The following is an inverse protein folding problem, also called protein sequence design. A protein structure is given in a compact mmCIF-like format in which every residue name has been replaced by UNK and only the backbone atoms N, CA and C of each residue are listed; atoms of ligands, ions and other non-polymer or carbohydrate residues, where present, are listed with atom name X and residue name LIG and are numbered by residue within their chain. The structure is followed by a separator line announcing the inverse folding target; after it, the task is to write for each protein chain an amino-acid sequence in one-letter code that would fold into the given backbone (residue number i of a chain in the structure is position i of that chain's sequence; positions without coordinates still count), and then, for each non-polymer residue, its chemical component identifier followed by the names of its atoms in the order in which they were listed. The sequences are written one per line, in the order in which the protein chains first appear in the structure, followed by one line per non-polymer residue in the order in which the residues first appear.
data_IF_488656125034
#
_entry.id   IF_488656125034
#
_cell.length_a   1.000
_cell.length_b   1.000
_cell.length_c   1.000
_cell.angle_alpha   90.00
_cell.angle_beta   90.00
_cell.angle_gamma   90.00
#
_symmetry.space_group_name_H-M   'P 1'
#
loop_
_entity.id
_entity.type
_entity.pdbx_description
1 polymer ?
#
# COMPACT_ATOMS: atom_id res chain seq x y z
N UNK A 1 -14.14 -12.97 8.71
CA UNK A 1 -14.30 -11.13 9.03
C UNK A 1 -13.05 -10.56 8.86
N UNK A 2 -11.94 -11.51 9.34
CA UNK A 2 -10.57 -10.28 9.70
C UNK A 2 -9.77 -10.75 8.12
N UNK A 3 -9.86 -11.73 7.19
CA UNK A 3 -8.89 -11.72 6.11
C UNK A 3 -9.02 -10.56 5.16
N UNK A 4 -10.45 -9.80 4.98
CA UNK A 4 -10.70 -8.68 3.95
C UNK A 4 -10.14 -7.39 4.42
N UNK A 5 -10.18 -7.20 6.05
CA UNK A 5 -9.65 -6.17 6.46
C UNK A 5 -7.88 -5.95 6.51
N UNK A 6 -6.89 -6.92 6.02
CA UNK A 6 -5.45 -6.69 5.95
C UNK A 6 -5.09 -6.45 4.26
N UNK A 7 -6.10 -7.12 3.22
CA UNK A 7 -6.04 -6.85 2.14
C UNK A 7 -5.26 -5.67 1.56
N UNK A 8 -5.58 -4.53 2.02
CA UNK A 8 -5.58 -3.35 1.29
C UNK A 8 -4.45 -2.61 2.63
N UNK A 9 -3.71 -1.83 1.46
CA UNK A 9 -2.58 -0.76 2.38
C UNK A 9 -3.45 0.28 3.11
N UNK A 10 -3.18 0.23 4.57
CA UNK A 10 -3.82 1.30 5.30
C UNK A 10 -2.43 2.52 4.92
N UNK A 11 -3.34 3.74 5.24
CA UNK A 11 -2.30 5.00 5.33
C UNK A 11 -2.89 5.92 6.38
N UNK A 12 -1.87 6.06 6.99
CA UNK A 12 -2.04 7.59 7.78
C UNK A 12 -0.42 8.34 8.64
N UNK A 13 -1.19 9.44 9.11
CA UNK A 13 0.13 10.12 9.27
C UNK A 13 0.16 10.52 11.11
N UNK A 14 1.36 10.91 11.32
CA UNK A 14 1.52 11.33 12.78
C UNK A 14 2.04 13.00 12.30
N UNK A 15 2.26 13.58 13.24
CA UNK A 15 2.80 14.89 13.63
C UNK A 15 3.90 14.81 15.02
N UNK A 16 5.31 14.31 14.20
CA UNK A 16 6.19 14.39 15.45
C UNK A 16 7.49 15.56 15.32
N UNK A 17 7.95 16.10 16.38
CA UNK A 17 8.70 17.48 16.32
C UNK A 17 8.50 18.52 15.07
N UNK A 18 7.34 18.81 15.02
CA UNK A 18 7.50 19.33 13.50
C UNK A 18 6.93 18.99 12.44
N UNK A 19 7.72 17.43 11.90
CA UNK A 19 7.49 16.80 10.88
C UNK A 19 6.74 16.17 10.76
N UNK A 20 5.84 15.98 9.46
CA UNK A 20 4.54 14.68 9.42
C UNK A 20 5.17 13.58 8.91
N UNK A 21 4.83 12.96 9.89
CA UNK A 21 5.92 11.50 9.18
C UNK A 21 4.19 10.64 8.32
N UNK A 22 4.18 10.88 7.20
CA UNK A 22 3.38 9.30 6.98
C UNK A 22 3.61 8.27 6.72
N UNK A 23 2.79 7.38 7.31
CA UNK A 23 2.79 6.11 8.14
C UNK A 23 1.97 5.22 6.47
N UNK A 24 2.81 4.26 5.37
CA UNK A 24 1.97 3.28 4.91
C UNK A 24 1.85 1.96 5.53
N UNK A 25 0.85 1.12 5.62
CA UNK A 25 0.58 0.37 6.62
C UNK A 25 0.84 -1.37 4.69
N UNK A 26 1.50 -2.64 5.04
CA UNK A 26 1.95 -3.14 3.97
C UNK A 26 1.21 -4.76 3.95
N UNK A 27 0.25 -5.32 3.44
CA UNK A 27 -0.32 -6.39 3.14
C UNK A 27 1.50 -7.41 3.61
N UNK A 28 1.26 -8.71 4.30
CA UNK A 28 2.65 -9.42 4.80
C UNK A 28 2.62 -10.15 3.77
N UNK A 29 1.40 -10.80 2.72
CA UNK A 29 1.25 -11.66 2.10
C UNK A 29 2.20 -11.48 0.72
N UNK A 30 2.86 -12.72 0.30
CA UNK A 30 3.66 -12.75 -1.16
C UNK A 30 2.91 -12.45 -2.33
N UNK A 31 1.20 -12.88 -1.88
CA UNK A 31 0.16 -12.70 -2.62
C UNK A 31 -0.03 -11.41 -3.04
N UNK A 32 0.20 -10.48 -2.31
CA UNK A 32 0.36 -8.84 -3.31
C UNK A 32 1.63 -8.27 -3.23
N UNK A 33 1.89 -8.84 -3.90
CA UNK A 33 3.71 -8.51 -4.32
C UNK A 33 3.87 -7.07 -5.67
N UNK A 34 2.42 -6.88 -6.31
CA UNK A 34 2.30 -5.66 -6.99
C UNK A 34 1.82 -4.30 -6.20
N UNK A 35 1.22 -4.93 -4.82
CA UNK A 35 0.70 -3.75 -4.15
C UNK A 35 1.62 -3.49 -2.99
N UNK A 36 2.38 -3.91 -2.70
CA UNK A 36 3.91 -4.05 -1.68
C UNK A 36 4.71 -3.40 -2.46
N UNK A 37 5.58 -3.73 -3.98
CA UNK A 37 5.74 -3.12 -4.91
C UNK A 37 5.17 -1.21 -5.18
N UNK A 38 4.48 -0.92 -5.08
CA UNK A 38 3.97 -0.31 -5.64
C UNK A 38 3.65 0.96 -4.24
N UNK A 39 3.66 0.24 -2.90
CA UNK A 39 3.51 1.06 -1.83
C UNK A 39 5.55 1.48 -1.22
N UNK A 40 6.22 0.52 -1.64
CA UNK A 40 7.34 0.56 -1.69
C UNK A 40 7.84 2.07 -2.40
N UNK A 41 7.03 2.21 -3.45
CA UNK A 41 7.79 3.16 -4.20
C UNK A 41 6.98 4.53 -4.03
N UNK A 42 6.52 4.67 -2.71
CA UNK A 42 5.62 6.19 -1.93
C UNK A 42 6.28 6.29 -1.36
N UNK A 43 7.56 5.43 -0.55
CA UNK A 43 8.11 5.91 1.17
C UNK A 43 9.17 6.32 0.41
N UNK A 44 10.20 6.63 1.82
CA UNK A 44 11.52 7.16 1.50
C UNK A 44 12.38 5.93 2.66
N UNK A 45 11.39 5.28 2.92
CA UNK A 45 12.25 4.18 4.36
C UNK A 45 10.82 3.04 4.93
N UNK A 46 11.61 2.07 5.37
CA UNK A 46 10.79 0.86 5.69
C UNK A 46 11.28 0.39 7.10
N UNK A 47 10.28 0.76 7.65
CA UNK A 47 9.99 -0.09 9.24
C UNK A 47 10.28 -1.68 9.32
N UNK A 48 11.09 -2.76 9.32
CA UNK A 48 10.76 -3.95 9.27
C UNK A 48 10.59 -4.67 10.67
N UNK A 49 9.46 -4.67 10.28
CA UNK A 49 8.99 -5.05 12.07
C UNK A 49 8.83 -6.78 12.15
N UNK A 50 9.76 -7.24 13.03
CA UNK A 50 9.80 -8.39 13.17
C UNK A 50 9.35 -8.90 14.39
N UNK A 51 8.47 -9.94 15.05
CA UNK A 51 8.09 -10.06 16.41
C UNK A 51 9.78 -11.27 16.99
N UNK A 52 9.22 -10.71 18.32
CA UNK A 52 10.68 -10.92 19.36
C UNK A 52 10.99 -12.36 19.87
N UNK A 53 9.63 -13.23 18.96
CA UNK A 53 9.38 -14.42 19.62
C UNK A 53 9.72 -15.37 18.16
N UNK A 54 8.75 -14.99 16.94
CA UNK A 54 8.68 -15.92 15.91
C UNK A 54 10.13 -15.54 15.10
N UNK A 55 10.32 -14.41 15.08
CA UNK A 55 12.08 -14.66 14.52
C UNK A 55 11.11 -13.89 13.01
N UNK A 56 12.19 -13.78 12.23
CA UNK A 56 12.06 -13.46 10.66
C UNK A 56 11.23 -14.67 9.80
N UNK A 57 10.05 -13.79 9.16
CA UNK A 57 8.93 -15.34 8.53
C UNK A 57 9.33 -15.34 6.76
N UNK A 58 8.93 -16.31 6.73
CA UNK A 58 8.91 -16.35 4.73
C UNK A 58 8.15 -14.61 4.01
N UNK A 59 7.25 -14.22 4.64
CA UNK A 59 7.02 -12.84 4.45
C UNK A 59 8.06 -11.76 4.36
N UNK A 60 8.31 -11.62 5.43
CA UNK A 60 9.72 -10.88 5.82
C UNK A 60 10.70 -10.79 4.88
N UNK A 61 10.99 -12.17 4.55
CA UNK A 61 11.55 -12.15 3.58
C UNK A 61 11.34 -11.40 2.13
N UNK A 62 10.15 -11.87 1.82
CA UNK A 62 10.23 -11.21 0.28
C UNK A 62 9.76 -9.15 0.00
N UNK A 63 9.68 -9.28 1.21
CA UNK A 63 9.03 -7.60 1.65
C UNK A 63 10.48 -6.97 1.64
N UNK A 64 11.43 -7.77 2.51
CA UNK A 64 13.00 -7.32 2.84
C UNK A 64 13.60 -6.66 1.49
N UNK A 65 13.67 -8.13 0.57
CA UNK A 65 14.17 -8.04 -0.95
C UNK A 65 13.69 -6.83 -1.65
N UNK A 66 12.29 -6.78 -2.09
CA UNK A 66 11.97 -5.96 -2.61
C UNK A 66 12.08 -4.07 -1.95
N UNK A 67 12.11 -4.25 -0.56
CA UNK A 67 13.38 -3.12 -0.19
C UNK A 67 14.53 -2.62 -0.24
N UNK A 68 15.25 -3.87 -0.14
CA UNK A 68 16.66 -3.99 -0.67
C UNK A 68 16.75 -3.63 -2.24
N UNK A 69 16.07 -4.25 -2.86
CA UNK A 69 16.19 -3.88 -4.43
C UNK A 69 16.25 -2.57 -5.13
N UNK A 70 14.96 -1.75 -4.42
CA UNK A 70 15.07 -0.38 -4.43
C UNK A 70 15.73 0.50 -3.41
N UNK A 71 16.96 -0.06 -2.82
CA UNK A 71 17.66 0.96 -2.09
C UNK A 71 17.00 1.67 -1.06
N UNK A 72 16.15 1.18 -0.53
CA UNK A 72 14.99 1.83 0.61
C UNK A 72 15.88 1.79 2.24
N UNK A 73 16.06 2.64 2.87
CA UNK A 73 16.85 2.60 4.19
C UNK A 73 16.02 2.42 4.92
N UNK A 74 17.14 1.11 5.89
CA UNK A 74 15.70 0.33 6.93
C UNK A 74 15.90 0.62 8.20
N UNK A 75 14.98 0.37 9.02
CA UNK A 75 15.51 0.49 10.02
C UNK A 75 14.37 -1.18 10.83
N UNK A 76 14.99 -1.53 11.52
CA UNK A 76 14.56 -2.94 12.13
C UNK A 76 13.76 -2.90 13.19
N UNK A 77 12.89 -3.09 13.33
CA UNK A 77 11.56 -2.87 14.44
C UNK A 77 11.80 -4.28 15.17
N UNK A 78 12.03 -4.71 16.13
CA UNK A 78 11.98 -5.96 17.07
C UNK A 78 10.98 -5.81 18.00
N UNK A 79 9.50 -6.16 17.63
CA UNK A 79 8.23 -5.71 18.11
C UNK A 79 7.65 -6.88 19.45
N UNK A 80 6.92 -6.73 20.06
CA UNK A 80 6.40 -7.88 21.46
C UNK A 80 7.31 -8.03 22.68
N UNK A 81 8.41 -7.54 22.46
CA UNK A 81 9.42 -7.52 23.55
C UNK A 81 8.59 -7.45 24.81
N UNK A 82 7.46 -7.36 25.58
CA UNK A 82 7.17 -7.73 26.42
C UNK A 82 6.32 -9.31 26.49
N UNK A 83 6.48 -9.68 25.71
CA UNK A 83 6.99 -11.30 26.03
C UNK A 83 7.84 -12.05 26.75
N UNK A 84 7.14 -13.17 27.62
CA UNK A 84 7.93 -13.77 28.55
C UNK A 84 8.89 -14.81 28.20
N UNK A 85 8.46 -15.15 26.58
CA UNK A 85 8.84 -15.76 25.86
C UNK A 85 9.63 -15.53 24.30
N UNK A 86 9.92 -13.65 25.29
CA UNK A 86 11.19 -13.14 23.78
C UNK A 86 12.45 -13.32 23.64
N UNK A 87 13.24 -13.43 22.71
CA UNK A 87 14.40 -13.55 22.23
C UNK A 87 15.46 -12.51 21.76
N UNK A 88 15.24 -11.47 22.11
CA UNK A 88 15.32 -10.21 21.38
C UNK A 88 16.43 -10.57 20.53
N UNK A 89 17.88 -10.89 21.17
CA UNK A 89 18.98 -10.73 21.03
C UNK A 89 19.32 -11.69 19.79
N UNK A 90 18.80 -13.54 19.77
CA UNK A 90 18.60 -13.82 18.57
C UNK A 90 17.78 -13.50 17.27
N UNK A 91 17.02 -12.88 17.68
CA UNK A 91 15.96 -12.35 16.75
C UNK A 91 16.64 -11.25 15.74
N UNK A 92 17.86 -10.28 16.13
CA UNK A 92 18.70 -9.21 15.68
C UNK A 92 19.14 -10.21 15.03
N UNK A 93 20.00 -11.26 15.34
CA UNK A 93 20.87 -12.32 14.81
C UNK A 93 20.86 -12.65 13.36
N UNK A 94 18.84 -13.29 13.36
CA UNK A 94 18.30 -13.74 12.01
C UNK A 94 18.09 -13.04 11.19
N UNK A 95 17.80 -11.89 11.73
CA UNK A 95 17.38 -10.68 10.62
C UNK A 95 18.93 -10.26 10.04
N UNK A 96 20.12 -10.26 10.80
CA UNK A 96 21.10 -9.99 10.07
C UNK A 96 21.90 -10.63 9.08
N UNK A 97 21.53 -12.09 9.59
CA UNK A 97 21.70 -13.55 8.49
C UNK A 97 20.61 -13.17 7.52
N UNK A 98 19.27 -12.56 7.25
CA UNK A 98 18.21 -12.69 6.31
C UNK A 98 19.01 -11.68 5.50
N UNK A 99 19.62 -10.51 5.89
CA UNK A 99 20.43 -9.01 5.49
C UNK A 99 21.83 -10.09 4.01
N UNK A 100 22.34 -10.62 5.44
CA UNK A 100 23.23 -11.22 4.35
C UNK A 100 23.59 -12.28 3.01
N UNK A 101 22.21 -12.89 3.12
CA UNK A 101 21.13 -13.81 2.60
C UNK A 101 20.92 -13.32 1.18
N UNK A 102 20.56 -12.12 1.54
CA UNK A 102 19.73 -10.87 0.11
C UNK A 102 21.05 -9.90 -0.27
N UNK A 103 21.97 -10.50 -0.12
CA UNK A 103 22.78 -9.61 -0.86
C UNK A 103 23.39 -8.30 -0.29
N UNK A 104 22.29 -7.85 0.93
CA UNK A 104 22.47 -6.43 1.43
C UNK A 104 23.52 -5.40 1.15
N UNK A 105 23.81 -4.47 0.78
CA UNK A 105 25.08 -3.86 1.08
C UNK A 105 25.40 -3.19 2.74
N UNK A 106 26.12 -2.58 2.67
CA UNK A 106 27.16 -2.75 4.04
C UNK A 106 26.28 -1.47 4.79
N UNK A 107 25.74 -0.64 4.13
CA UNK A 107 25.02 0.89 4.38
C UNK A 107 23.73 0.03 5.45
N UNK A 108 23.20 -1.30 4.46
CA UNK A 108 21.51 -1.68 4.47
C UNK A 108 21.82 -2.86 5.69
N UNK A 109 23.18 -3.14 5.97
CA UNK A 109 23.22 -4.35 7.10
C UNK A 109 23.49 -3.60 8.16
N UNK A 110 24.76 -1.99 8.36
CA UNK A 110 24.32 -1.47 9.62
C UNK A 110 22.67 -1.05 9.59
N UNK A 111 21.91 -0.96 9.48
CA UNK A 111 20.42 -0.81 9.99
C UNK A 111 20.56 -1.17 11.34
N UNK A 112 19.73 0.40 12.03
CA UNK A 112 19.77 0.73 13.05
C UNK A 112 18.57 -0.49 13.50
N UNK A 113 18.96 -1.11 15.13
CA UNK A 113 17.68 -2.03 15.41
C UNK A 113 17.20 -1.14 16.71
N UNK A 114 15.58 -0.81 17.09
CA UNK A 114 14.78 -0.49 17.63
C UNK A 114 13.81 -1.35 18.66
N UNK A 115 13.98 -2.08 19.79
CA UNK A 115 13.18 -2.72 20.74
C UNK A 115 11.90 -2.06 20.74
N UNK A 116 10.37 -2.67 20.80
CA UNK A 116 9.46 -1.72 20.99
C UNK A 116 8.27 -3.19 21.53
N UNK A 117 7.32 -2.25 22.27
CA UNK A 117 5.88 -3.44 22.29
C UNK A 117 5.14 -2.63 21.88
N UNK A 118 4.61 -2.60 21.06
CA UNK A 118 3.19 -1.71 20.76
C UNK A 118 2.13 -1.91 21.00
N UNK A 119 1.70 -2.97 21.90
CA UNK A 119 1.00 -2.81 23.31
C UNK A 119 0.72 -1.88 23.83
N UNK A 120 2.17 -2.04 24.15
CA UNK A 120 2.39 -0.84 25.34
C UNK A 120 2.82 0.53 25.28
N UNK A 121 2.96 0.66 23.89
CA UNK A 121 3.13 2.16 23.92
C UNK A 121 5.09 2.52 23.73
N UNK A 122 5.86 1.43 23.76
CA UNK A 122 6.82 1.33 24.66
C UNK A 122 8.05 1.27 23.05
N UNK A 123 9.21 2.14 23.41
CA UNK A 123 10.34 2.01 22.54
C UNK A 123 11.35 1.96 23.24
N UNK A 124 12.68 1.07 22.68
CA UNK A 124 14.40 1.31 23.14
C UNK A 124 15.04 0.96 22.19
N UNK A 125 16.22 1.33 22.69
CA UNK A 125 17.57 1.15 22.02
C UNK A 125 18.25 -0.36 22.56
N UNK A 126 17.76 -0.22 23.67
CA UNK A 126 18.40 -1.62 24.29
C UNK A 126 17.70 -2.86 24.24
N UNK A 127 17.73 -3.74 24.39
CA UNK A 127 16.79 -5.19 23.93
C UNK A 127 16.44 -5.22 26.03
N UNK A 128 17.23 -5.06 26.93
CA UNK A 128 17.23 -5.18 28.24
C UNK A 128 16.42 -4.22 28.97
N UNK A 129 16.74 -3.02 28.46
CA UNK A 129 15.72 -1.70 29.30
C UNK A 129 14.64 -1.08 28.37
N UNK A 130 13.39 -1.44 29.08
CA UNK A 130 12.51 -0.60 27.80
C UNK A 130 12.57 0.70 28.07
N UNK A 131 11.91 1.21 27.66
CA UNK A 131 11.66 2.86 27.12
C UNK A 131 10.38 3.13 28.04
N UNK A 132 9.82 4.26 28.16
CA UNK A 132 8.76 4.76 28.77
C UNK A 132 7.89 5.22 27.50
N UNK A 133 8.01 5.41 26.49
CA UNK A 133 7.11 6.14 25.33
C UNK A 133 7.66 5.61 23.99
N UNK A 134 6.77 5.80 22.62
CA UNK A 134 7.50 5.86 21.57
C UNK A 134 9.02 6.55 21.10
N UNK A 135 8.83 7.92 21.63
CA UNK A 135 10.45 9.04 21.25
C UNK A 135 11.58 7.83 20.77
N UNK A 136 12.12 6.85 21.40
CA UNK A 136 13.26 5.86 20.30
C UNK A 136 12.84 5.79 19.10
N UNK A 137 12.05 5.32 18.80
CA UNK A 137 11.10 4.89 17.52
C UNK A 137 11.36 6.16 16.48
N UNK A 138 10.62 7.46 16.89
CA UNK A 138 10.57 8.33 16.26
C UNK A 138 11.40 8.88 15.97
N UNK A 139 12.40 8.96 16.86
CA UNK A 139 13.99 10.10 16.94
C UNK A 139 14.73 9.36 16.04
N UNK A 140 14.85 8.00 15.87
CA UNK A 140 15.49 7.13 15.05
C UNK A 140 14.85 7.12 13.70
N UNK A 141 13.55 7.06 13.34
CA UNK A 141 12.90 7.64 11.69
C UNK A 141 13.15 9.23 11.05
N UNK A 142 13.31 10.35 12.08
CA UNK A 142 13.73 11.35 11.26
C UNK A 142 15.22 11.62 10.99
N UNK A 143 15.82 10.65 11.94
CA UNK A 143 17.44 10.52 12.11
C UNK A 143 18.17 10.01 10.56
N UNK A 144 17.44 8.76 10.55
CA UNK A 144 17.96 7.70 9.05
C UNK A 144 17.19 7.67 8.18
N UNK A 145 15.44 8.06 8.05
CA UNK A 145 14.80 8.48 6.96
C UNK A 145 15.26 9.30 6.23
N UNK A 146 15.51 10.04 4.99
CA UNK A 146 15.97 10.97 4.28
C UNK A 146 14.07 11.44 4.09
N UNK A 147 14.01 13.02 4.35
CA UNK A 147 13.24 13.52 3.77
C UNK A 147 12.78 13.17 1.89
N UNK A 148 11.16 13.23 1.52
CA UNK A 148 11.15 13.27 0.50
C UNK A 148 11.93 14.25 -0.14
N UNK A 149 12.56 13.90 -1.72
CA UNK A 149 13.03 14.90 -2.62
C UNK A 149 12.01 15.21 -3.78
N UNK A 150 12.07 16.37 -3.73
CA UNK A 150 11.97 17.09 -5.19
C UNK A 150 11.52 18.15 -5.18
N UNK A 151 11.38 19.05 -6.32
CA UNK A 151 11.09 21.05 -6.17
C UNK A 151 9.38 20.90 -5.91
N UNK A 152 9.06 21.87 -5.33
CA UNK A 152 7.82 22.23 -4.55
C UNK A 152 7.67 23.27 -5.14
N UNK A 153 7.88 23.99 -6.36
CA UNK A 153 7.80 25.00 -6.95
C UNK A 153 7.34 24.34 -8.53
N UNK A 154 7.99 23.34 -9.03
CA UNK A 154 8.04 22.78 -9.97
C UNK A 154 6.79 22.08 -10.45
N UNK A 155 6.23 21.93 -11.81
CA UNK A 155 5.50 21.19 -12.37
C UNK A 155 4.60 19.88 -11.17
N UNK A 156 3.11 20.23 -11.32
CA UNK A 156 2.72 19.14 -10.22
C UNK A 156 3.11 17.66 -11.39
N UNK A 157 3.49 16.43 -10.53
CA UNK A 157 3.66 15.21 -10.53
C UNK A 157 2.83 14.20 -9.81
N UNK A 158 2.04 13.47 -9.78
CA UNK A 158 1.90 12.70 -9.01
C UNK A 158 1.19 11.19 -9.39
N UNK A 159 2.24 10.42 -9.26
CA UNK A 159 1.80 8.80 -9.39
C UNK A 159 0.32 8.14 -8.31
N UNK A 160 -0.23 7.78 -9.45
CA UNK A 160 -1.61 7.21 -8.79
C UNK A 160 -1.11 5.36 -8.22
N UNK A 161 -0.83 5.25 -6.81
CA UNK A 161 -0.90 4.19 -6.34
C UNK A 161 -1.78 3.22 -5.80
N UNK A 162 -2.77 4.07 -5.36
CA UNK A 162 -3.98 3.33 -5.07
C UNK A 162 -5.09 3.63 -5.55
N UNK A 163 -6.40 3.21 -5.39
CA UNK A 163 -7.67 3.53 -5.49
C UNK A 163 -8.88 3.18 -4.72
N UNK A 164 -9.73 3.92 -4.29
CA UNK A 164 -10.73 3.88 -3.16
C UNK A 164 -12.03 4.18 -3.87
N UNK A 165 -13.13 3.56 -3.15
CA UNK A 165 -14.51 4.15 -3.57
C UNK A 165 -15.50 4.48 -2.93
N UNK A 166 -16.05 5.50 -2.91
CA UNK A 166 -16.80 6.22 -2.41
C UNK A 166 -18.32 6.19 -3.09
N UNK A 167 -19.48 6.36 -2.59
CA UNK A 167 -20.63 5.87 -3.05
C UNK A 167 -21.10 7.05 -3.51
N UNK A 168 -20.88 8.61 -3.13
CA UNK A 168 -21.33 9.88 -2.80
C UNK A 168 -20.16 10.62 -3.76
N UNK A 169 -18.72 10.35 -3.64
CA UNK A 169 -17.75 10.94 -4.70
C UNK A 169 -17.35 9.85 -5.44
N UNK A 170 -17.36 8.94 -5.48
CA UNK A 170 -16.63 7.98 -7.36
C UNK A 170 -15.65 7.49 -6.78
N UNK A 171 -15.09 7.19 -7.77
CA UNK A 171 -13.56 6.94 -7.49
C UNK A 171 -12.37 8.19 -6.69
N UNK A 172 -11.96 7.17 -5.82
CA UNK A 172 -10.76 8.43 -5.49
C UNK A 172 -9.61 7.80 -5.42
N UNK A 173 -8.13 8.27 -6.13
CA UNK A 173 -6.99 8.02 -6.17
C UNK A 173 -6.32 8.19 -5.00
N UNK A 174 -5.29 7.85 -4.69
CA UNK A 174 -4.14 7.81 -3.94
C UNK A 174 -2.74 7.82 -4.61
N UNK A 175 -2.28 8.41 -4.29
CA UNK A 175 -0.35 8.58 -4.69
C UNK A 175 0.16 9.58 -3.82
N UNK A 176 1.19 10.03 -4.31
CA UNK A 176 2.44 10.34 -3.95
C UNK A 176 2.53 11.97 -4.50
N UNK A 177 2.68 12.76 -4.11
CA UNK A 177 3.27 14.12 -4.85
C UNK A 177 4.80 14.16 -5.22
N UNK A 178 5.36 13.60 -6.05
CA UNK A 178 6.70 13.70 -6.53
C UNK A 178 7.20 14.61 -6.90
N UNK A 179 6.72 16.22 -7.30
CA UNK A 179 7.20 17.37 -8.30
C UNK A 179 5.59 18.11 -7.54
N UNK A 180 6.03 19.76 -7.79
CA UNK A 180 4.99 20.64 -7.37
C UNK A 180 3.57 20.75 -6.40
N UNK A 181 2.77 21.17 -6.30
CA UNK A 181 1.53 20.86 -6.00
C UNK A 181 0.68 21.00 -6.44
N UNK A 182 -0.20 20.25 -5.69
CA UNK A 182 -1.66 19.92 -5.96
C UNK A 182 -2.54 20.75 -5.29
N UNK A 183 -3.29 21.45 -5.57
CA UNK A 183 -5.11 21.87 -5.70
C UNK A 183 -6.07 22.03 -5.98
N UNK A 184 -7.17 21.69 -4.57
CA UNK A 184 -8.40 21.65 -5.28
C UNK A 184 -8.87 22.71 -6.47
N UNK A 185 -9.59 22.16 -7.08
CA UNK A 185 -10.31 22.65 -8.57
C UNK A 185 -8.98 22.98 -9.23
N UNK A 186 -7.83 22.35 -9.54
CA UNK A 186 -6.82 22.29 -10.16
C UNK A 186 -6.93 21.62 -11.78
N UNK A 187 -6.86 22.45 -12.73
CA UNK A 187 -6.95 21.79 -13.83
C UNK A 187 -5.70 20.78 -14.36
N UNK A 188 -5.75 19.72 -14.73
CA UNK A 188 -4.64 19.01 -14.69
C UNK A 188 -5.17 18.07 -15.73
N UNK A 189 -3.60 16.40 -16.33
CA UNK A 189 -4.15 16.36 -17.18
C UNK A 189 -3.51 14.86 -16.59
N UNK A 190 -4.22 13.89 -17.29
CA UNK A 190 -3.64 12.41 -16.91
C UNK A 190 -3.04 11.96 -18.16
N UNK A 191 -1.66 11.12 -17.75
CA UNK A 191 -1.05 10.63 -18.64
C UNK A 191 -0.78 9.42 -18.67
N UNK A 192 -0.48 8.03 -18.99
CA UNK A 192 -0.11 6.69 -18.59
C UNK A 192 1.35 6.81 -19.39
N UNK A 193 2.17 5.86 -18.69
CA UNK A 193 3.96 5.68 -18.94
C UNK A 193 3.45 4.46 -19.96
N UNK A 194 2.50 3.58 -19.79
CA UNK A 194 2.64 2.71 -20.98
C UNK A 194 1.78 2.98 -22.12
N UNK A 195 1.26 4.26 -22.27
CA UNK A 195 0.58 4.65 -23.68
C UNK A 195 -1.21 3.69 -23.61
N UNK A 196 -1.41 2.72 -22.63
CA UNK A 196 -2.52 2.40 -22.62
C UNK A 196 -3.83 2.96 -22.52
N UNK A 197 -4.02 4.26 -22.71
CA UNK A 197 -4.86 5.56 -22.82
C UNK A 197 -4.28 6.54 -23.15
N UNK A 198 -4.99 7.34 -23.95
CA UNK A 198 -4.68 8.77 -24.14
C UNK A 198 -4.45 9.91 -23.52
N UNK A 199 -3.45 10.65 -23.23
CA UNK A 199 -3.96 11.97 -22.68
C UNK A 199 -5.30 12.14 -22.42
N UNK A 200 -5.78 12.58 -21.27
CA UNK A 200 -6.83 13.47 -21.25
C UNK A 200 -6.66 14.46 -19.91
N UNK A 201 -7.68 15.53 -20.49
CA UNK A 201 -7.53 16.81 -18.93
C UNK A 201 -8.94 16.39 -18.09
N UNK A 202 -8.80 16.77 -16.60
CA UNK A 202 -9.58 16.33 -16.15
C UNK A 202 -9.58 17.71 -14.95
N UNK A 203 -10.33 17.67 -14.21
CA UNK A 203 -10.50 18.31 -12.65
C UNK A 203 -10.02 17.80 -11.42
N UNK A 204 -9.44 18.37 -10.56
CA UNK A 204 -9.40 17.98 -8.84
C UNK A 204 -10.78 18.43 -8.17
N UNK A 205 -11.42 17.98 -8.06
CA UNK A 205 -12.49 18.35 -7.41
C UNK A 205 -12.48 18.30 -5.88
N UNK A 206 -11.64 17.42 -5.00
CA UNK A 206 -11.91 17.10 -4.07
C UNK A 206 -10.11 16.64 -3.46
N UNK A 207 -9.68 17.38 -2.31
CA UNK A 207 -8.13 16.90 -1.99
C UNK A 207 -8.05 16.45 -0.53
N UNK A 208 -7.70 15.51 -0.14
CA UNK A 208 -7.20 15.61 1.04
C UNK A 208 -5.89 14.85 1.63
N UNK A 209 -5.55 14.61 2.47
CA UNK A 209 -5.13 14.43 3.25
C UNK A 209 -4.76 13.67 4.55
N UNK A 210 -4.01 12.57 5.21
CA UNK A 210 -4.32 11.94 6.28
C UNK A 210 -3.94 12.95 7.53
N UNK A 211 -4.56 12.93 8.49
CA UNK A 211 -4.32 12.77 9.92
C UNK A 211 -4.98 11.71 10.72
N UNK A 212 -4.00 10.99 11.18
CA UNK A 212 -3.94 10.20 11.67
C UNK A 212 -4.66 9.22 10.78
N UNK A 213 -5.53 8.21 11.42
CA UNK A 213 -6.47 7.77 10.51
C UNK A 213 -7.60 8.29 9.73
N UNK A 214 -7.69 9.84 9.77
CA UNK A 214 -8.68 10.26 9.32
C UNK A 214 -8.14 11.07 7.87
N UNK A 215 -9.14 11.23 6.83
CA UNK A 215 -9.38 11.56 5.39
C UNK A 215 -9.21 13.63 5.93
N UNK A 216 -8.72 14.44 5.47
CA UNK A 216 -8.88 15.73 6.29
C UNK A 216 -8.86 16.66 4.78
N UNK A 217 -10.14 17.37 4.27
CA UNK A 217 -9.98 18.03 3.18
C UNK A 217 -8.80 19.19 3.66
N UNK A 218 -7.86 19.22 2.34
CA UNK A 218 -7.04 20.24 2.33
C UNK A 218 -7.78 21.00 0.58
N UNK A 219 -6.95 22.39 1.01
CA UNK A 219 -7.05 23.50 -0.43
C UNK A 219 -5.94 22.89 -1.26
N UNK A 220 -4.46 23.22 -0.58
CA UNK A 220 -3.30 22.61 -1.12
C UNK A 220 -2.63 21.12 -0.70
N UNK A 221 -1.56 20.32 -1.22
CA UNK A 221 -0.91 19.79 -0.99
C UNK A 221 0.41 19.64 -1.69
N UNK A 222 2.25 19.40 -1.08
CA UNK A 222 2.91 19.60 -2.03
C UNK A 222 3.63 18.52 -1.50
N UNK A 223 4.56 18.45 -2.76
CA UNK A 223 5.75 17.18 -2.69
C UNK A 223 6.54 16.64 -1.63
N UNK A 224 5.88 15.12 -1.39
CA UNK A 224 5.83 14.19 -0.78
C UNK A 224 5.07 14.28 0.30
N UNK A 225 3.91 14.57 0.39
CA UNK A 225 2.92 14.52 0.73
C UNK A 225 1.98 13.21 0.07
N UNK A 226 1.23 11.93 0.65
CA UNK A 226 0.79 10.96 0.32
C UNK A 226 -0.94 11.77 0.46
N UNK A 227 -1.52 11.87 -0.69
CA UNK A 227 -2.78 12.20 -0.56
C UNK A 227 -3.87 11.67 -1.56
N UNK A 228 -4.75 12.05 -1.08
CA UNK A 228 -6.19 11.19 -1.78
C UNK A 228 -6.96 12.55 -2.74
N UNK A 229 -7.31 11.85 -3.68
CA UNK A 229 -8.03 13.42 -4.39
C UNK A 229 -9.29 12.39 -5.85
N UNK A 230 -10.42 13.25 -5.75
CA UNK A 230 -11.42 12.50 -6.60
C UNK A 230 -11.81 13.83 -7.71
N UNK A 231 -12.64 13.72 -8.51
CA UNK A 231 -12.35 14.21 -9.55
C UNK A 231 -12.27 13.82 -11.10
N UNK A 232 -11.38 12.71 -10.96
CA UNK A 232 -10.96 12.38 -12.58
C UNK A 232 -11.69 10.72 -12.73
N UNK A 233 -12.67 10.97 -13.69
CA UNK A 233 -13.32 9.92 -14.36
C UNK A 233 -12.50 9.18 -15.02
N UNK A 234 -12.53 7.59 -14.09
CA UNK A 234 -11.75 6.65 -15.17
C UNK A 234 -10.44 6.28 -14.72
N UNK A 235 -10.18 7.39 -13.40
CA UNK A 235 -8.66 7.05 -13.14
C UNK A 235 -8.52 5.63 -13.08
N UNK A 236 -7.07 4.91 -13.16
CA UNK A 236 -6.68 3.53 -13.08
C UNK A 236 -5.25 4.01 -11.79
N UNK A 237 -4.62 2.85 -11.37
CA UNK A 237 -3.40 2.69 -10.87
C UNK A 237 -2.31 2.51 -11.98
N UNK A 238 -0.94 3.74 -11.56
CA UNK A 238 -0.16 4.05 -12.49
C UNK A 238 -0.33 4.44 -13.24
N UNK A 239 -1.51 5.49 -13.54
CA UNK A 239 -1.35 6.77 -14.13
C UNK A 239 -1.00 7.80 -13.69
N UNK A 240 0.29 9.09 -14.02
CA UNK A 240 0.33 9.73 -13.35
C UNK A 240 -0.58 11.19 -13.49
N UNK A 241 -0.32 11.64 -12.98
CA UNK A 241 -1.68 12.95 -12.88
C UNK A 241 -0.45 14.46 -12.90
N UNK A 242 -0.56 14.95 -13.95
CA UNK A 242 0.58 15.89 -14.03
C UNK A 242 -0.25 17.56 -14.58
N UNK A 243 0.46 18.89 -14.52
CA UNK A 243 0.64 19.88 -14.85
C UNK A 243 -0.07 19.72 -16.52
N UNK A 244 -1.45 20.62 -16.55
CA UNK A 244 -1.58 20.76 -18.19
C UNK A 244 -0.58 20.71 -19.60
N UNK A 245 0.06 21.60 -18.63
CA UNK A 245 1.45 22.71 -19.53
C UNK A 245 2.66 21.50 -19.53
N UNK A 246 2.60 20.33 -18.90
CA UNK A 246 3.69 19.51 -18.51
C UNK A 246 3.18 17.78 -18.18
N UNK A 247 2.75 17.09 -19.37
CA UNK A 247 2.30 16.01 -19.30
C UNK A 247 3.50 15.10 -19.88
N UNK A 248 4.61 14.63 -17.97
CA UNK A 248 5.53 13.52 -18.29
C UNK A 248 4.58 12.62 -17.58
N UNK A 249 4.75 11.45 -17.99
CA UNK A 249 3.83 10.14 -17.19
C UNK A 249 5.52 9.79 -16.26
N UNK A 250 5.56 9.22 -14.75
CA UNK A 250 6.37 8.91 -13.84
C UNK A 250 6.16 7.17 -14.36
N UNK A 251 7.66 6.17 -14.69
CA UNK A 251 7.51 4.81 -14.91
C UNK A 251 6.69 4.33 -13.95
N UNK A 252 5.97 3.04 -14.49
CA UNK A 252 5.70 2.27 -13.14
C UNK A 252 5.92 0.96 -13.59
N UNK A 253 5.31 0.07 -12.64
CA UNK A 253 5.26 -1.32 -12.90
C UNK A 253 4.08 -1.82 -13.54
N UNK A 254 4.30 -2.54 -14.57
CA UNK A 254 3.09 -2.83 -15.00
C UNK A 254 2.41 -3.85 -14.20
N UNK A 255 1.15 -3.84 -13.87
CA UNK A 255 0.19 -4.72 -12.90
C UNK A 255 0.34 -6.24 -13.72
N UNK A 256 0.59 -7.31 -12.89
CA UNK A 256 0.56 -8.51 -13.46
C UNK A 256 -0.89 -9.22 -13.85
N UNK A 257 -0.58 -9.83 -14.89
CA UNK A 257 -2.01 -10.04 -15.86
C UNK A 257 -2.87 -11.01 -14.36
N UNK A 258 -3.87 -11.35 -14.27
CA UNK A 258 -4.90 -12.03 -14.04
C UNK A 258 -4.38 -13.75 -14.06
N UNK A 259 -4.52 -14.37 -12.78
CA UNK A 259 -3.57 -15.80 -12.96
C UNK A 259 -4.92 -16.61 -12.87
N UNK A 260 -5.67 -16.94 -12.38
CA UNK A 260 -6.97 -17.84 -11.81
C UNK A 260 -8.29 -17.00 -12.59
N UNK A 261 -9.37 -17.72 -13.04
CA UNK A 261 -10.39 -17.34 -13.37
C UNK A 261 -11.50 -18.26 -12.83
N UNK A 262 -12.29 -17.50 -12.15
CA UNK A 262 -13.50 -18.41 -11.27
C UNK A 262 -15.03 -17.56 -12.28
N UNK A 263 -15.94 -18.48 -12.10
CA UNK A 263 -17.34 -18.53 -12.52
C UNK A 263 -17.69 -18.08 -10.97
N UNK A 264 -18.62 -17.21 -11.23
CA UNK A 264 -19.86 -16.94 -10.10
C UNK A 264 -21.16 -17.36 -10.61
N UNK A 265 -21.20 -18.38 -10.25
CA UNK A 265 -23.18 -18.34 -10.27
C UNK A 265 -24.33 -18.45 -9.24
N UNK A 266 -25.38 -18.04 -9.84
CA UNK A 266 -26.89 -18.59 -9.04
C UNK A 266 -26.87 -19.67 -8.63
N UNK A 267 -27.04 -20.31 -7.03
CA UNK A 267 -27.03 -21.27 -6.92
C UNK A 267 -28.79 -21.91 -7.52
N UNK A 268 -28.49 -23.02 -8.22
CA UNK A 268 -29.85 -23.28 -9.24
C UNK A 268 -30.75 -25.04 -8.06
N UNK A 269 -29.68 -25.09 -7.12
CA UNK A 269 -30.02 -25.93 -6.35
C UNK A 269 -31.47 -26.24 -5.87
N UNK A 270 -31.94 -27.21 -5.22
CA UNK A 270 -33.29 -27.16 -5.15
C UNK A 270 -33.65 -26.67 -3.57
N UNK A 271 -32.53 -26.55 -3.00
CA UNK A 271 -32.28 -25.65 -1.98
C UNK A 271 -32.02 -24.55 -1.92
N UNK A 272 -31.94 -23.55 -2.57
CA UNK A 272 -31.50 -22.25 -3.16
C UNK A 272 -32.92 -21.41 -2.22
N UNK A 273 -32.05 -20.54 -1.82
CA UNK A 273 -33.20 -19.30 -1.34
C UNK A 273 -33.21 -19.34 0.14
N UNK A 274 -32.69 -20.81 0.69
CA UNK A 274 -33.18 -21.08 2.13
C UNK A 274 -32.02 -20.30 3.15
N UNK A 275 -30.94 -20.08 2.63
CA UNK A 275 -29.88 -19.59 3.34
C UNK A 275 -28.84 -18.24 2.33
N UNK A 276 -29.19 -17.03 3.04
CA UNK A 276 -28.54 -15.92 2.59
C UNK A 276 -29.97 -14.56 1.80
N UNK A 277 -29.53 -13.62 1.98
CA UNK A 277 -30.38 -12.59 1.56
C UNK A 277 -30.40 -12.42 -0.34
N UNK A 278 -28.97 -12.47 -0.48
CA UNK A 278 -28.15 -11.93 -2.00
C UNK A 278 -28.02 -12.42 -2.57
N UNK A 279 -29.12 -13.02 -3.37
CA UNK A 279 -28.87 -14.94 -4.19
C UNK A 279 -28.99 -14.56 -5.51
N UNK A 280 -29.52 -13.46 -5.82
CA UNK A 280 -30.32 -13.50 -7.00
C UNK A 280 -29.10 -12.80 -8.48
N UNK A 281 -29.27 -13.17 -9.15
CA UNK A 281 -27.89 -12.82 -10.27
C UNK A 281 -27.81 -11.19 -10.34
N UNK A 282 -28.73 -10.09 -10.47
CA UNK A 282 -28.32 -9.15 -10.33
C UNK A 282 -27.47 -8.76 -9.43
N UNK A 283 -27.78 -8.61 -8.42
CA UNK A 283 -27.26 -8.99 -6.77
C UNK A 283 -25.87 -8.99 -7.07
N UNK A 284 -25.82 -10.47 -7.80
CA UNK A 284 -24.24 -11.01 -7.40
C UNK A 284 -23.45 -10.29 -8.55
N UNK A 285 -24.12 -9.57 -9.63
CA UNK A 285 -23.67 -8.51 -10.59
C UNK A 285 -23.13 -7.70 -10.13
N UNK A 286 -24.17 -6.73 -9.08
CA UNK A 286 -23.87 -5.46 -8.76
C UNK A 286 -22.87 -5.62 -7.84
N UNK A 287 -23.03 -6.64 -6.52
CA UNK A 287 -21.65 -7.05 -5.91
C UNK A 287 -20.47 -7.00 -6.95
N UNK A 288 -20.37 -7.71 -7.77
CA UNK A 288 -19.21 -8.22 -8.88
C UNK A 288 -18.83 -6.73 -9.21
N UNK A 289 -19.62 -5.87 -9.88
CA UNK A 289 -19.06 -4.88 -10.29
C UNK A 289 -18.51 -3.74 -9.49
N UNK A 290 -19.10 -3.51 -8.13
CA UNK A 290 -18.43 -2.89 -7.63
C UNK A 290 -17.39 -3.27 -6.66
N UNK A 291 -16.70 -4.34 -6.72
CA UNK A 291 -15.34 -4.60 -6.30
C UNK A 291 -14.38 -4.74 -7.39
N UNK A 292 -14.75 -4.23 -8.13
CA UNK A 292 -14.07 -4.10 -9.93
C UNK A 292 -13.62 -2.36 -9.59
N UNK A 293 -13.87 -1.87 -9.14
CA UNK A 293 -14.15 -0.05 -9.10
C UNK A 293 -13.11 0.06 -7.63
N UNK A 294 -12.68 -1.06 -6.97
CA UNK A 294 -11.96 -0.99 -5.95
C UNK A 294 -10.65 -1.73 -6.53
N UNK A 295 -10.77 -3.39 -6.70
CA UNK A 295 -9.63 -3.87 -7.30
C UNK A 295 -9.69 -3.97 -8.76
N UNK A 296 -8.45 -3.15 -9.16
CA UNK A 296 -7.77 -2.96 -10.46
C UNK A 296 -7.77 -4.23 -11.13
N UNK A 297 -7.29 -5.33 -10.09
CA UNK A 297 -6.42 -6.57 -10.61
C UNK A 297 -7.85 -7.81 -11.28
N UNK A 298 -9.03 -6.94 -10.85
CA UNK A 298 -10.29 -8.08 -10.81
C UNK A 298 -11.44 -7.51 -12.00
N UNK A 299 -11.32 -8.43 -12.96
CA UNK A 299 -11.55 -8.41 -14.37
C UNK A 299 -13.11 -9.13 -14.02
N UNK A 300 -14.19 -8.68 -14.49
CA UNK A 300 -16.08 -9.46 -14.78
C UNK A 300 -16.05 -9.42 -16.07
N UNK A 301 -16.34 -10.39 -16.39
CA UNK A 301 -17.43 -10.73 -17.59
C UNK A 301 -18.44 -11.34 -17.40
N UNK A 302 -19.56 -11.26 -18.43
CA UNK A 302 -20.68 -12.11 -18.94
C UNK A 302 -19.89 -13.66 -19.16
N UNK A 303 -20.24 -14.49 -18.26
CA UNK A 303 -20.14 -16.21 -19.00
C UNK A 303 -20.73 -16.42 -19.79
N UNK A 304 -20.69 -17.19 -20.41
CA UNK A 304 -22.00 -18.19 -21.51
C UNK A 304 -22.51 -18.94 -21.39
N UNK A 305 -22.70 -18.82 -19.53
CA UNK A 305 -23.90 -19.76 -18.98
C UNK A 305 -24.61 -18.29 -18.48
N UNK A 306 -25.79 -18.86 -18.43
CA UNK A 306 -26.94 -17.96 -17.91
C UNK A 306 -26.89 -17.44 -16.44
N UNK A 307 -27.24 -16.75 -16.11
CA UNK A 307 -27.13 -15.66 -14.70
C UNK A 307 -25.74 -16.40 -13.95
N UNK A 308 -24.40 -16.29 -15.04
CA UNK A 308 -23.02 -16.63 -14.46
C UNK A 308 -21.64 -15.59 -14.94
N UNK A 309 -20.99 -15.55 -14.30
CA UNK A 309 -19.73 -14.27 -14.21
C UNK A 309 -18.44 -14.94 -14.01
N UNK A 310 -17.70 -14.74 -15.01
CA UNK A 310 -16.50 -15.03 -14.75
C UNK A 310 -15.64 -13.67 -14.56
N UNK A 311 -14.90 -14.30 -13.56
CA UNK A 311 -14.19 -13.29 -12.49
C UNK A 311 -12.72 -13.85 -12.96
N UNK A 312 -11.63 -12.73 -13.61
CA UNK A 312 -10.40 -13.10 -13.52
C UNK A 312 -9.60 -12.39 -12.39
N UNK A 313 -8.64 -13.25 -11.68
CA UNK A 313 -8.41 -13.07 -10.39
C UNK A 313 -6.85 -13.28 -10.24
N UNK A 314 -5.93 -12.19 -9.78
CA UNK A 314 -4.36 -12.09 -9.62
C UNK A 314 -4.61 -12.81 -8.47
N UNK A 315 -4.16 -14.06 -8.18
CA UNK A 315 -3.34 -15.24 -6.81
C UNK A 315 -2.06 -15.67 -7.14
N UNK A 316 -1.27 -15.46 -6.13
CA UNK A 316 -0.20 -16.31 -6.23
C UNK A 316 -0.63 -17.74 -6.24
N UNK A 317 0.29 -18.86 -6.95
CA UNK A 317 0.20 -20.37 -7.22
C UNK A 317 0.59 -20.46 -5.50
N UNK A 318 -0.28 -21.26 -5.06
CA UNK A 318 0.25 -22.11 -3.74
C UNK A 318 0.78 -22.93 -4.08
N UNK A 319 1.86 -22.89 -2.32
CA UNK A 319 2.60 -24.09 -2.43
C UNK A 319 2.34 -25.40 -3.03
N UNK A 320 1.35 -25.66 -2.95
CA UNK A 320 0.74 -26.88 -2.88
C UNK A 320 0.66 -27.36 -4.72
N UNK A 321 0.46 -25.79 -5.49
CA UNK A 321 0.78 -26.18 -7.06
C UNK A 321 1.45 -26.02 -7.74
N UNK A 322 2.96 -26.29 -6.96
CA UNK A 322 4.56 -26.48 -7.54
C UNK A 322 5.04 -28.25 -6.80
N UNK A 323 3.74 -28.72 -7.30
CA UNK A 323 4.38 -30.37 -7.58
C UNK A 323 4.75 -31.13 -8.67
#
# INVERSE_FOLDING_TARGET
GDVYKRQLAKNTSCMYNGVKINIVDTPGHADFSGEVERILKMVNGVLLLVDSFEGTMPQTRFVLQKALELGHKIIVVVNKTDRPDARNKEVVDEVLELLLDLDASEEQIDSPVIFCSGRLGLSSYDPDQMGTDFKPLFNKILEHIPAPEGDPDGELQVLVSSIDYNEYVGRIAIGRIERGRMRKNQDVIVCDHHNRTAPFRSKIVSLYQFEGLNKVEVDEAMVGDIVCFSGIEGVTIGQTICSVNCPEPLPFVKISEPTVEMTFSVNTSPFAGREGKFVTSRQIRERLMKETLKDVSLRVTDSDKLDAYNCLLYTSPSPRDRG
#
